data_IF_123742262029
#
_entry.id   IF_123742262029
#
_cell.length_a   1.000
_cell.length_b   1.000
_cell.length_c   1.000
_cell.angle_alpha   90.00
_cell.angle_beta   90.00
_cell.angle_gamma   90.00
#
_symmetry.space_group_name_H-M   'P 1'
#
loop_
_entity.id
_entity.type
_entity.pdbx_description
1 polymer ?
#
# COMPACT_ATOMS: atom_id res chain seq x y z
N UNK A 1 -16.57 -42.57 -23.43
CA UNK A 1 -16.79 -41.42 -24.40
C UNK A 1 -14.64 -41.86 -25.20
N UNK A 2 -13.84 -41.50 -23.84
CA UNK A 2 -12.69 -42.02 -24.35
C UNK A 2 -12.39 -43.69 -25.12
N UNK A 3 -13.18 -44.59 -24.81
CA UNK A 3 -12.68 -45.66 -25.58
C UNK A 3 -13.46 -46.13 -26.73
N UNK A 4 -14.40 -45.10 -27.10
CA UNK A 4 -14.89 -45.10 -28.29
C UNK A 4 -13.88 -44.20 -29.30
N UNK A 5 -13.47 -42.97 -29.12
CA UNK A 5 -12.21 -42.23 -29.40
C UNK A 5 -11.19 -43.34 -29.93
N UNK A 6 -10.77 -43.88 -28.82
CA UNK A 6 -9.87 -44.81 -29.24
C UNK A 6 -9.58 -46.07 -30.49
N UNK A 7 -10.92 -46.50 -30.19
CA UNK A 7 -11.57 -47.59 -31.20
C UNK A 7 -11.30 -46.69 -32.92
N UNK A 8 -11.99 -45.51 -32.80
CA UNK A 8 -12.36 -44.68 -33.99
C UNK A 8 -10.59 -44.14 -34.86
N UNK A 9 -9.93 -43.94 -34.34
CA UNK A 9 -8.24 -43.48 -33.90
C UNK A 9 -8.16 -44.56 -34.98
N UNK A 10 -7.82 -46.05 -34.07
CA UNK A 10 -7.39 -47.43 -34.55
C UNK A 10 -8.27 -47.72 -35.68
N UNK A 11 -9.11 -47.38 -36.06
CA UNK A 11 -10.07 -47.78 -37.45
C UNK A 11 -9.39 -46.58 -38.61
N UNK A 12 -9.53 -45.57 -38.46
CA UNK A 12 -8.76 -44.34 -39.11
C UNK A 12 -7.05 -44.53 -39.41
N UNK A 13 -6.54 -44.59 -38.38
CA UNK A 13 -4.44 -45.52 -38.51
C UNK A 13 -5.08 -46.96 -39.39
N UNK A 14 -5.69 -47.52 -39.20
CA UNK A 14 -5.53 -48.65 -40.18
C UNK A 14 -5.87 -48.50 -41.24
N UNK A 15 -7.19 -47.90 -42.24
CA UNK A 15 -7.60 -47.56 -42.87
C UNK A 15 -6.90 -46.96 -44.15
N UNK A 16 -6.11 -45.83 -43.23
CA UNK A 16 -5.02 -44.73 -43.46
C UNK A 16 -3.81 -45.57 -43.90
N UNK A 17 -3.13 -46.64 -43.36
CA UNK A 17 -2.30 -47.04 -43.43
C UNK A 17 -2.24 -48.03 -44.37
N UNK A 18 -3.43 -48.90 -44.57
CA UNK A 18 -3.58 -49.91 -45.94
C UNK A 18 -4.25 -49.08 -47.08
N UNK A 19 -4.77 -48.01 -47.19
CA UNK A 19 -4.92 -47.87 -48.46
C UNK A 19 -6.42 -48.04 -49.11
N UNK A 20 -7.82 -48.59 -47.89
CA UNK A 20 -7.99 -49.45 -47.92
C UNK A 20 -9.69 -48.38 -48.48
N UNK A 21 -9.46 -47.29 -48.66
CA UNK A 21 -10.59 -46.02 -49.33
C UNK A 21 -10.02 -45.70 -50.29
N UNK A 22 -10.52 -45.74 -51.63
CA UNK A 22 -10.44 -45.27 -52.88
C UNK A 22 -10.09 -43.11 -52.32
N UNK A 23 -8.91 -42.70 -52.71
CA UNK A 23 -8.22 -41.74 -52.60
C UNK A 23 -8.20 -40.86 -54.04
N UNK A 24 -7.85 -39.46 -54.17
CA UNK A 24 -8.03 -38.84 -55.34
C UNK A 24 -6.87 -39.23 -56.39
N UNK A 25 -5.78 -39.81 -56.06
CA UNK A 25 -4.60 -39.98 -56.16
C UNK A 25 -4.88 -41.77 -56.63
N UNK A 26 -5.64 -42.62 -56.03
CA UNK A 26 -5.57 -44.17 -55.69
C UNK A 26 -7.31 -44.54 -56.04
N UNK A 27 -8.31 -44.59 -57.43
CA UNK A 27 -9.43 -44.77 -57.85
C UNK A 27 -9.93 -46.06 -57.10
N UNK A 28 -9.13 -46.90 -57.09
CA UNK A 28 -9.06 -48.19 -56.49
C UNK A 28 -7.79 -48.45 -55.41
N UNK A 29 -8.27 -48.72 -53.74
CA UNK A 29 -7.13 -49.52 -53.15
C UNK A 29 -6.31 -50.44 -53.52
N UNK A 30 -4.77 -50.41 -53.59
CA UNK A 30 -3.57 -51.09 -53.92
C UNK A 30 -4.34 -52.42 -53.84
N UNK A 31 -4.24 -53.33 -52.89
CA UNK A 31 -4.84 -54.38 -52.38
C UNK A 31 -6.16 -54.91 -53.28
N UNK A 32 -7.15 -54.17 -53.59
CA UNK A 32 -8.28 -54.42 -54.35
C UNK A 32 -7.81 -54.71 -55.74
N UNK A 33 -7.12 -53.86 -56.19
CA UNK A 33 -6.11 -54.13 -57.73
C UNK A 33 -5.70 -54.97 -57.70
N UNK A 34 -4.78 -55.54 -56.90
CA UNK A 34 -3.44 -56.86 -56.81
C UNK A 34 -4.77 -58.30 -56.68
N UNK A 35 -5.93 -57.94 -55.93
CA UNK A 35 -6.36 -59.41 -56.30
C UNK A 35 -7.64 -59.24 -56.99
N UNK A 36 -7.84 -58.43 -58.26
CA UNK A 36 -8.79 -58.43 -59.39
C UNK A 36 -7.61 -58.94 -60.37
N UNK A 37 -6.52 -58.02 -60.64
CA UNK A 37 -5.38 -58.67 -61.55
C UNK A 37 -5.19 -60.08 -61.26
N UNK A 38 -4.83 -60.76 -59.99
CA UNK A 38 -4.44 -61.86 -59.74
C UNK A 38 -5.45 -63.41 -60.05
N UNK A 39 -7.03 -62.77 -59.97
CA UNK A 39 -7.78 -63.89 -59.92
C UNK A 39 -8.10 -63.76 -61.58
N UNK A 40 -7.85 -62.60 -62.67
CA UNK A 40 -8.08 -62.37 -63.56
C UNK A 40 -6.78 -63.27 -64.69
N UNK A 41 -5.46 -63.07 -63.77
CA UNK A 41 -4.14 -64.08 -64.19
C UNK A 41 -4.32 -65.43 -63.96
N UNK A 42 -5.38 -65.79 -62.81
CA UNK A 42 -5.65 -67.20 -62.94
C UNK A 42 -6.63 -67.90 -64.12
N UNK A 43 -7.27 -67.18 -64.42
CA UNK A 43 -8.57 -67.36 -65.37
C UNK A 43 -7.97 -67.71 -66.57
N UNK A 44 -6.63 -66.59 -67.19
CA UNK A 44 -6.32 -66.72 -68.74
C UNK A 44 -5.49 -67.91 -68.65
N UNK A 45 -4.59 -68.60 -67.13
CA UNK A 45 -4.00 -69.70 -67.21
C UNK A 45 -4.73 -70.89 -67.18
N UNK A 46 -5.69 -70.74 -66.80
CA UNK A 46 -6.41 -72.25 -66.72
C UNK A 46 -7.40 -72.60 -67.77
N UNK A 47 -7.27 -70.97 -69.03
CA UNK A 47 -7.95 -70.83 -70.42
C UNK A 47 -6.54 -70.98 -71.24
N UNK A 48 -5.22 -71.74 -71.06
CA UNK A 48 -4.42 -71.65 -72.23
C UNK A 48 -4.00 -70.66 -73.02
N UNK A 49 -4.26 -69.74 -72.72
CA UNK A 49 -3.69 -68.13 -73.44
C UNK A 49 -2.19 -68.13 -72.65
N UNK A 50 -1.12 -68.46 -73.14
CA UNK A 50 0.25 -68.20 -72.66
C UNK A 50 0.80 -67.46 -72.89
N UNK A 51 0.81 -66.68 -73.97
CA UNK A 51 1.30 -65.36 -74.14
C UNK A 51 0.64 -64.28 -73.35
N UNK A 52 -0.88 -64.09 -73.04
CA UNK A 52 -1.57 -63.24 -72.33
C UNK A 52 -1.23 -63.48 -70.36
N UNK A 53 -1.18 -64.62 -70.38
CA UNK A 53 -0.75 -65.09 -69.05
C UNK A 53 0.62 -64.39 -68.47
N UNK A 54 1.69 -64.58 -69.55
CA UNK A 54 2.97 -64.06 -69.41
C UNK A 54 2.93 -61.97 -69.23
N UNK A 55 1.95 -62.19 -69.76
CA UNK A 55 1.23 -60.32 -70.01
C UNK A 55 1.31 -60.02 -68.59
N UNK A 56 0.24 -60.90 -68.17
CA UNK A 56 -0.69 -60.04 -66.99
C UNK A 56 0.47 -60.60 -65.62
N UNK A 57 1.36 -61.74 -66.14
CA UNK A 57 2.53 -61.94 -64.87
C UNK A 57 3.33 -60.70 -64.33
N UNK A 58 3.69 -60.63 -65.50
CA UNK A 58 4.69 -59.15 -65.28
C UNK A 58 3.95 -58.05 -65.10
N UNK A 59 2.30 -57.64 -64.94
CA UNK A 59 1.87 -56.45 -64.62
C UNK A 59 1.36 -56.69 -62.93
N UNK A 60 1.38 -58.17 -62.42
CA UNK A 60 1.29 -58.75 -61.22
C UNK A 60 2.26 -58.09 -60.76
N UNK A 61 3.34 -58.48 -61.12
CA UNK A 61 4.70 -58.19 -60.09
C UNK A 61 5.01 -56.72 -60.35
N UNK A 62 4.84 -56.41 -61.35
CA UNK A 62 4.91 -55.04 -61.34
C UNK A 62 4.55 -54.29 -60.07
N UNK A 63 2.92 -54.56 -60.13
CA UNK A 63 1.74 -54.16 -58.96
C UNK A 63 2.45 -54.29 -57.22
N UNK A 64 3.30 -55.84 -57.32
CA UNK A 64 3.39 -56.20 -56.11
C UNK A 64 4.36 -55.14 -55.63
N UNK A 65 5.65 -55.22 -56.55
CA UNK A 65 6.95 -53.83 -56.14
C UNK A 65 6.63 -52.87 -56.11
N UNK A 66 5.23 -52.23 -56.37
CA UNK A 66 5.08 -50.92 -56.27
C UNK A 66 4.13 -50.79 -54.70
N UNK A 67 3.74 -51.84 -54.57
CA UNK A 67 2.81 -51.90 -53.19
C UNK A 67 3.83 -52.01 -52.15
N UNK A 68 5.01 -52.65 -52.58
CA UNK A 68 6.54 -52.91 -51.64
C UNK A 68 7.28 -51.70 -51.23
N UNK A 69 7.16 -50.80 -52.29
CA UNK A 69 7.89 -49.77 -52.25
C UNK A 69 6.81 -48.71 -51.69
N UNK A 70 5.72 -48.55 -51.71
CA UNK A 70 5.06 -47.83 -50.63
C UNK A 70 4.88 -47.91 -49.40
N UNK A 71 4.75 -49.28 -48.93
CA UNK A 71 5.16 -49.93 -47.57
C UNK A 71 6.30 -49.23 -46.74
N UNK A 72 7.21 -49.80 -47.29
CA UNK A 72 8.78 -49.16 -47.45
C UNK A 72 8.71 -47.60 -46.77
N UNK A 73 8.06 -46.51 -47.62
CA UNK A 73 8.27 -45.19 -47.86
C UNK A 73 7.02 -44.97 -46.42
N UNK A 74 5.79 -45.69 -46.32
CA UNK A 74 5.22 -45.36 -44.98
C UNK A 74 5.95 -45.59 -43.54
N UNK A 75 6.44 -46.59 -43.36
CA UNK A 75 7.54 -47.06 -42.41
C UNK A 75 8.32 -46.28 -42.11
N UNK A 76 9.33 -45.85 -43.09
CA UNK A 76 10.32 -44.69 -42.86
C UNK A 76 10.10 -43.61 -42.58
N UNK A 77 8.49 -42.87 -42.77
CA UNK A 77 7.93 -41.88 -42.67
C UNK A 77 7.37 -42.09 -41.29
N UNK A 78 6.83 -42.81 -40.94
CA UNK A 78 6.30 -43.11 -39.36
C UNK A 78 7.31 -43.44 -38.36
N UNK A 79 8.80 -43.71 -38.38
CA UNK A 79 10.18 -42.96 -37.39
C UNK A 79 10.33 -41.53 -37.81
N UNK A 80 9.79 -41.02 -38.70
CA UNK A 80 10.01 -39.92 -38.84
C UNK A 80 9.61 -38.76 -38.23
N UNK A 81 7.64 -39.34 -38.05
CA UNK A 81 6.90 -38.62 -36.99
C UNK A 81 6.89 -38.80 -35.81
N UNK A 82 7.56 -40.05 -35.35
CA UNK A 82 7.35 -40.24 -34.13
C UNK A 82 8.67 -39.49 -33.49
N UNK A 83 9.78 -38.84 -33.83
CA UNK A 83 11.02 -38.22 -33.98
C UNK A 83 10.15 -36.62 -33.82
N UNK A 84 9.37 -36.35 -34.67
CA UNK A 84 8.51 -35.19 -34.37
C UNK A 84 7.86 -34.40 -33.49
N UNK A 85 6.46 -35.43 -33.04
CA UNK A 85 5.83 -35.74 -31.94
C UNK A 85 6.74 -35.89 -31.08
N UNK A 86 7.61 -36.21 -30.73
CA UNK A 86 8.80 -36.24 -29.20
C UNK A 86 9.21 -34.77 -28.96
N UNK A 87 9.48 -34.23 -30.58
CA UNK A 87 10.48 -33.00 -30.64
C UNK A 87 9.18 -31.92 -30.09
N UNK A 88 7.61 -32.17 -30.54
CA UNK A 88 6.98 -31.07 -30.20
C UNK A 88 6.05 -31.27 -28.60
N UNK A 89 6.48 -32.56 -28.28
CA UNK A 89 5.65 -32.56 -27.13
C UNK A 89 6.65 -31.64 -26.03
N UNK A 90 7.91 -31.94 -26.12
CA UNK A 90 9.61 -31.33 -25.35
C UNK A 90 9.23 -29.93 -25.27
N UNK A 91 8.62 -29.46 -26.74
CA UNK A 91 8.87 -27.90 -27.01
C UNK A 91 7.73 -27.17 -25.99
N UNK A 92 6.24 -28.13 -26.00
CA UNK A 92 5.33 -27.44 -25.52
C UNK A 92 5.59 -27.68 -23.93
N UNK A 93 6.17 -28.83 -23.43
CA UNK A 93 6.64 -28.89 -21.95
C UNK A 93 7.76 -27.26 -21.67
N UNK A 94 8.30 -27.49 -22.68
CA UNK A 94 9.35 -26.13 -22.13
C UNK A 94 8.72 -25.03 -22.40
N UNK A 95 7.86 -24.68 -23.03
CA UNK A 95 6.67 -23.55 -23.45
C UNK A 95 5.84 -23.47 -21.94
N UNK A 96 4.46 -24.34 -21.41
CA UNK A 96 4.35 -24.32 -20.81
C UNK A 96 5.23 -24.53 -19.19
N UNK A 97 5.96 -24.60 -18.87
CA UNK A 97 6.90 -24.36 -17.92
C UNK A 97 7.60 -22.70 -17.58
N UNK A 98 7.42 -22.31 -19.33
CA UNK A 98 8.18 -20.77 -19.32
C UNK A 98 6.40 -19.69 -18.83
N UNK A 99 5.58 -20.46 -19.49
CA UNK A 99 4.76 -19.43 -19.13
C UNK A 99 4.27 -19.71 -17.39
N UNK A 100 4.48 -20.79 -16.88
CA UNK A 100 4.27 -20.83 -15.62
C UNK A 100 5.28 -20.12 -14.59
N UNK A 101 6.67 -20.12 -15.29
CA UNK A 101 7.44 -18.91 -14.62
C UNK A 101 7.03 -17.48 -15.13
N UNK A 102 6.76 -17.08 -15.75
CA UNK A 102 6.14 -15.68 -15.83
C UNK A 102 5.21 -15.38 -15.49
N UNK A 103 4.42 -16.24 -14.96
CA UNK A 103 3.15 -16.03 -14.23
C UNK A 103 3.53 -15.92 -12.58
N UNK A 104 4.20 -16.34 -12.54
CA UNK A 104 5.24 -16.64 -10.84
C UNK A 104 5.76 -14.79 -11.07
N UNK A 105 6.66 -14.67 -12.06
CA UNK A 105 7.08 -13.23 -12.08
C UNK A 105 6.23 -12.18 -12.19
N UNK A 106 5.09 -12.46 -12.75
CA UNK A 106 4.33 -11.36 -12.10
C UNK A 106 3.47 -11.21 -11.30
N UNK A 107 3.62 -12.33 -10.56
CA UNK A 107 2.56 -12.06 -9.24
C UNK A 107 3.31 -11.71 -8.00
N UNK A 108 4.89 -12.12 -8.23
CA UNK A 108 6.14 -11.34 -7.42
C UNK A 108 6.26 -9.46 -7.59
N UNK A 109 6.26 -9.56 -9.05
CA UNK A 109 6.18 -8.21 -9.09
C UNK A 109 5.43 -7.18 -8.72
N UNK A 110 3.91 -7.37 -8.80
CA UNK A 110 2.77 -7.34 -8.25
C UNK A 110 2.98 -7.16 -6.56
N UNK A 111 3.48 -7.86 -6.21
CA UNK A 111 3.56 -8.14 -4.62
C UNK A 111 4.97 -6.65 -4.42
N UNK A 112 5.56 -6.92 -4.95
CA UNK A 112 7.39 -5.71 -4.99
C UNK A 112 6.45 -3.97 -5.03
N UNK A 113 5.75 -4.03 -6.40
CA UNK A 113 4.57 -2.45 -6.50
C UNK A 113 4.10 -2.39 -6.03
N UNK A 114 3.31 -3.25 -5.03
CA UNK A 114 2.54 -2.92 -3.76
C UNK A 114 2.71 -2.19 -2.71
N UNK A 115 4.13 -3.00 -2.02
CA UNK A 115 5.24 -2.66 -1.58
C UNK A 115 5.50 -1.18 -2.02
N UNK A 116 6.16 -1.26 -2.98
CA UNK A 116 6.79 0.17 -2.85
C UNK A 116 5.54 1.61 -3.18
N UNK A 117 4.16 1.04 -3.75
CA UNK A 117 3.49 2.27 -3.16
C UNK A 117 3.24 2.38 -2.01
N UNK A 118 2.81 1.49 -1.10
CA UNK A 118 2.96 1.82 0.38
C UNK A 118 4.10 2.78 1.18
N UNK A 119 5.40 2.41 0.50
CA UNK A 119 6.32 3.23 1.32
C UNK A 119 6.26 4.66 0.26
N UNK A 120 5.57 4.98 -0.92
CA UNK A 120 5.44 6.06 -1.39
C UNK A 120 4.51 6.94 -0.36
N UNK A 121 3.49 6.13 -0.33
CA UNK A 121 2.20 7.09 0.42
C UNK A 121 2.91 7.51 2.33
N UNK A 122 3.77 6.32 2.66
CA UNK A 122 4.82 6.94 3.75
C UNK A 122 5.39 8.00 3.76
N UNK A 123 6.10 8.14 2.61
CA UNK A 123 7.13 9.49 1.77
C UNK A 123 6.21 10.87 1.94
N UNK A 124 5.55 10.29 1.25
CA UNK A 124 4.43 11.65 1.34
C UNK A 124 3.70 12.09 2.49
N UNK A 125 2.70 11.29 3.27
CA UNK A 125 2.51 11.45 4.53
C UNK A 125 3.43 12.14 5.57
N UNK A 126 4.90 11.20 5.01
CA UNK A 126 5.96 12.11 6.20
C UNK A 126 6.33 13.73 5.89
N UNK A 127 6.51 13.63 4.53
CA UNK A 127 6.88 15.33 3.80
C UNK A 127 5.78 16.17 4.16
N UNK A 128 4.41 15.91 4.21
CA UNK A 128 3.26 16.48 4.22
C UNK A 128 3.13 16.79 6.19
N UNK A 129 3.51 15.66 7.01
CA UNK A 129 3.48 16.36 8.22
C UNK A 129 4.52 17.41 8.15
N UNK A 130 6.00 17.15 7.95
CA UNK A 130 7.14 18.01 8.05
C UNK A 130 6.95 18.84 7.28
N UNK A 131 6.17 19.44 6.02
CA UNK A 131 5.90 20.93 5.76
C UNK A 131 5.39 21.84 6.74
N UNK A 132 4.29 20.84 7.54
CA UNK A 132 3.63 21.29 8.65
C UNK A 132 4.37 21.63 10.02
N UNK A 133 5.24 21.38 9.96
CA UNK A 133 6.47 20.98 11.85
C UNK A 133 7.24 22.27 11.44
N UNK A 134 7.79 22.61 9.74
CA UNK A 134 8.45 23.56 9.59
C UNK A 134 7.84 25.08 9.54
N UNK A 135 6.26 24.90 9.83
CA UNK A 135 5.70 26.26 9.67
C UNK A 135 5.31 27.14 10.99
N UNK A 136 5.77 26.15 11.79
CA UNK A 136 6.24 26.36 13.83
C UNK A 136 7.42 26.93 13.58
N UNK A 137 7.41 28.12 14.75
CA UNK A 137 8.72 28.24 15.44
C UNK A 137 9.92 27.39 15.74
N UNK A 138 11.15 26.97 16.01
CA UNK A 138 11.80 26.08 16.37
C UNK A 138 11.45 26.10 17.85
N UNK A 139 11.51 24.70 18.66
CA UNK A 139 11.15 24.40 20.32
C UNK A 139 11.74 25.91 20.40
N UNK A 140 13.52 26.06 20.31
CA UNK A 140 14.81 26.98 21.05
C UNK A 140 14.23 27.63 20.92
N UNK A 141 13.40 28.57 19.75
CA UNK A 141 12.95 29.85 19.67
C UNK A 141 11.97 30.16 20.40
N UNK A 142 10.75 29.62 20.94
CA UNK A 142 9.53 29.48 21.47
C UNK A 142 10.46 29.72 22.91
N UNK A 143 11.08 28.58 23.80
CA UNK A 143 11.29 28.67 24.86
C UNK A 143 12.83 29.56 25.09
N UNK A 144 13.24 30.12 23.98
CA UNK A 144 14.14 31.33 24.59
C UNK A 144 12.98 32.82 25.23
N UNK A 145 11.88 32.73 23.96
CA UNK A 145 10.60 33.75 24.22
C UNK A 145 10.03 33.34 25.97
N UNK A 146 9.50 32.18 25.94
CA UNK A 146 8.90 31.62 27.58
C UNK A 146 9.92 32.81 28.69
N UNK A 147 11.55 32.51 28.59
CA UNK A 147 12.10 32.78 29.21
C UNK A 147 12.09 34.25 29.19
N UNK A 148 12.04 34.91 27.99
CA UNK A 148 12.42 36.58 28.12
C UNK A 148 10.67 37.33 29.05
N UNK A 149 9.58 36.74 28.76
CA UNK A 149 8.05 36.56 29.39
C UNK A 149 8.27 36.49 30.37
N UNK A 150 8.68 35.37 30.98
CA UNK A 150 9.14 34.74 32.45
C UNK A 150 9.98 36.36 33.24
N UNK A 151 10.91 36.42 32.80
CA UNK A 151 11.91 37.40 32.82
C UNK A 151 11.37 38.63 33.61
N UNK A 152 10.34 39.47 32.49
CA UNK A 152 9.55 40.42 32.51
C UNK A 152 8.30 40.23 33.42
N UNK A 153 8.01 39.05 33.83
CA UNK A 153 7.04 39.27 34.87
C UNK A 153 7.79 39.15 36.22
N UNK A 154 8.80 38.27 36.44
CA UNK A 154 9.62 38.76 37.75
C UNK A 154 9.66 40.02 37.83
N UNK A 155 10.52 40.96 37.02
CA UNK A 155 10.91 42.22 37.15
C UNK A 155 9.81 43.40 37.58
N UNK A 156 8.01 43.18 36.65
CA UNK A 156 7.07 43.68 37.24
C UNK A 156 6.52 43.55 38.66
N UNK A 157 6.74 41.84 39.13
CA UNK A 157 6.31 41.56 40.19
C UNK A 157 7.29 42.12 41.27
N UNK A 158 8.48 42.32 40.92
CA UNK A 158 9.08 43.36 41.87
C UNK A 158 8.83 44.80 41.84
N UNK A 159 8.63 45.17 40.91
CA UNK A 159 8.70 46.60 40.74
C UNK A 159 7.08 47.04 41.50
N UNK A 160 5.98 46.07 41.36
CA UNK A 160 4.76 46.53 41.98
C UNK A 160 5.07 45.90 43.68
N UNK A 161 5.66 45.22 44.06
CA UNK A 161 6.57 45.05 45.40
C UNK A 161 6.81 46.02 45.98
N UNK A 162 7.95 46.58 45.26
CA UNK A 162 8.29 47.92 45.50
C UNK A 162 7.53 49.71 45.69
N UNK A 163 6.58 49.27 45.06
CA UNK A 163 5.48 50.17 44.56
C UNK A 163 4.87 50.35 46.10
N UNK A 164 4.00 49.32 46.46
CA UNK A 164 3.24 48.45 47.16
C UNK A 164 3.65 48.99 48.51
N UNK A 165 5.14 48.93 48.66
CA UNK A 165 5.99 49.06 50.17
C UNK A 165 6.17 50.53 50.42
N UNK A 166 6.13 51.69 48.71
CA UNK A 166 6.36 53.31 49.08
C UNK A 166 4.99 53.74 49.24
N UNK A 167 3.98 53.06 48.51
CA UNK A 167 2.77 53.55 49.19
C UNK A 167 2.63 53.06 50.71
N UNK A 168 2.93 52.26 51.13
CA UNK A 168 2.51 51.98 52.44
C UNK A 168 3.64 53.23 53.21
N UNK A 169 4.67 53.40 52.91
CA UNK A 169 5.55 54.38 53.76
C UNK A 169 4.51 55.30 53.72
N UNK A 170 4.32 55.82 52.34
CA UNK A 170 3.42 57.30 52.44
C UNK A 170 2.20 57.29 53.29
N UNK A 171 1.74 56.37 53.12
CA UNK A 171 0.61 56.01 54.37
C UNK A 171 0.80 56.67 55.59
N UNK A 172 2.32 55.43 55.96
CA UNK A 172 2.80 55.86 57.01
C UNK A 172 3.35 57.29 58.07
N UNK A 173 3.77 58.34 56.69
CA UNK A 173 3.97 59.73 56.74
C UNK A 173 3.14 60.88 57.12
N UNK A 174 2.36 60.03 55.99
CA UNK A 174 0.73 61.04 56.62
C UNK A 174 -0.16 61.00 57.18
N UNK A 175 -0.09 59.75 58.04
CA UNK A 175 -0.70 59.56 59.17
C UNK A 175 -0.19 60.34 60.28
N UNK A 176 1.43 60.03 60.30
CA UNK A 176 1.82 60.82 61.23
C UNK A 176 1.76 62.65 60.92
N UNK A 177 1.85 63.17 59.76
CA UNK A 177 1.50 64.78 59.61
C UNK A 177 0.20 64.96 60.11
N UNK A 178 -1.03 64.29 59.58
CA UNK A 178 -2.47 64.18 60.37
C UNK A 178 -2.39 64.42 62.36
N UNK A 179 -1.55 63.45 62.94
CA UNK A 179 -1.51 63.01 64.20
C UNK A 179 -0.89 64.83 64.78
N UNK A 180 0.41 65.13 63.59
CA UNK A 180 1.04 66.79 64.66
C UNK A 180 -0.24 68.01 63.91
N UNK A 181 -0.87 67.68 63.02
CA UNK A 181 -1.83 68.69 62.75
C UNK A 181 -3.17 68.84 63.90
N UNK A 182 -3.53 67.50 64.26
CA UNK A 182 -4.59 67.42 65.00
C UNK A 182 -3.90 67.41 66.56
N UNK A 183 -2.60 67.46 67.01
CA UNK A 183 -1.39 68.18 68.10
C UNK A 183 -1.31 69.62 67.92
N UNK A 184 -1.01 70.14 66.63
CA UNK A 184 -1.49 71.69 66.60
C UNK A 184 -3.01 72.24 66.64
N UNK A 185 -3.81 71.75 66.28
CA UNK A 185 -4.97 72.15 66.74
C UNK A 185 -5.44 72.24 67.90
N UNK A 186 -5.10 70.98 68.68
CA UNK A 186 -5.45 71.25 69.94
C UNK A 186 -4.02 72.22 71.01
N UNK A 187 -3.44 72.45 70.57
CA UNK A 187 -2.97 73.07 71.03
C UNK A 187 -3.51 75.13 70.80
N UNK A 188 -3.71 75.58 69.45
CA UNK A 188 -4.59 76.55 68.98
C UNK A 188 -5.66 76.87 70.17
N UNK A 189 -6.11 75.62 70.06
CA UNK A 189 -7.65 75.72 70.48
C UNK A 189 -7.73 75.54 72.64
N UNK A 190 -6.47 75.26 72.86
CA UNK A 190 -6.25 75.95 74.10
C UNK A 190 -5.45 77.14 74.57
N UNK A 191 -4.88 78.18 73.59
CA UNK A 191 -4.07 79.09 74.00
C UNK A 191 -5.26 79.85 73.59
N UNK A 192 -6.20 79.96 72.63
CA UNK A 192 -7.67 81.03 72.50
C UNK A 192 -8.83 80.98 73.85
N UNK A 193 -8.71 82.42 75.03
CA UNK A 193 -9.94 81.68 75.84
C UNK A 193 -10.95 82.04 74.88
N UNK A 194 -11.67 80.81 75.48
CA UNK A 194 -13.04 80.73 74.68
C UNK A 194 -14.18 81.76 74.98
N UNK A 195 -14.37 81.81 73.58
CA UNK A 195 -15.67 82.38 73.45
C UNK A 195 -16.93 81.56 72.95
N UNK A 196 -17.92 81.41 73.86
CA UNK A 196 -18.83 80.47 73.29
C UNK A 196 -19.62 80.86 72.06
N UNK A 197 -20.35 80.06 71.81
CA UNK A 197 -21.72 80.10 71.15
C UNK A 197 -22.19 78.71 70.51
N UNK A 198 -23.47 78.06 71.34
CA UNK A 198 -24.18 76.90 71.29
C UNK A 198 -24.98 76.84 69.70
N UNK A 199 -25.30 75.32 69.38
CA UNK A 199 -26.46 74.89 68.80
C UNK A 199 -25.84 74.80 67.39
N UNK A 200 -26.57 73.35 66.87
CA UNK A 200 -26.55 72.71 65.66
C UNK A 200 -28.58 73.08 65.80
N UNK A 201 -29.33 72.40 64.27
CA UNK A 201 -29.59 71.35 63.65
C UNK A 201 -30.05 71.58 61.95
N UNK A 202 -29.79 70.46 61.73
CA UNK A 202 -29.77 69.59 60.79
C UNK A 202 -30.07 69.86 59.19
N UNK A 203 -29.78 68.98 58.19
CA UNK A 203 -30.19 69.25 57.12
C UNK A 203 -29.40 68.33 56.17
N UNK A 204 -30.07 66.64 56.07
CA UNK A 204 -29.51 65.76 55.92
C UNK A 204 -29.39 65.53 54.23
N UNK A 205 -28.25 64.38 53.59
CA UNK A 205 -28.32 63.88 52.66
C UNK A 205 -27.93 62.68 52.28
N UNK A 206 -28.70 61.95 51.80
CA UNK A 206 -28.53 60.40 51.69
C UNK A 206 -27.27 59.81 51.22
N UNK A 207 -26.95 58.23 52.03
CA UNK A 207 -26.47 57.32 51.17
C UNK A 207 -26.63 57.40 49.62
N UNK A 208 -25.04 57.37 49.53
CA UNK A 208 -25.05 55.61 48.21
C UNK A 208 -23.55 55.33 47.88
N UNK A 209 -23.30 54.31 47.93
CA UNK A 209 -22.49 53.36 47.59
C UNK A 209 -22.12 53.93 45.78
N UNK A 210 -20.98 54.12 45.65
CA UNK A 210 -20.07 53.97 44.33
C UNK A 210 -18.85 52.75 44.47
N UNK A 211 -19.71 51.61 44.28
CA UNK A 211 -18.55 50.61 43.71
C UNK A 211 -18.43 51.23 42.44
N UNK A 212 -17.16 50.79 42.56
CA UNK A 212 -16.26 51.23 40.98
C UNK A 212 -15.77 50.02 40.93
N UNK A 213 -16.17 48.74 40.47
CA UNK A 213 -15.63 47.83 39.96
C UNK A 213 -15.07 48.42 38.26
N UNK A 214 -13.60 48.45 38.50
CA UNK A 214 -13.20 48.16 37.05
C UNK A 214 -12.99 46.68 37.00
N UNK A 215 -14.20 47.35 35.78
CA UNK A 215 -14.21 45.63 34.58
C UNK A 215 -12.97 45.60 33.84
N UNK A 216 -12.65 44.52 34.28
CA UNK A 216 -11.94 43.58 33.47
C UNK A 216 -12.29 42.99 31.98
N UNK A 217 -12.18 43.90 30.79
CA UNK A 217 -12.54 43.63 29.75
C UNK A 217 -11.70 41.96 29.09
N UNK A 218 -12.47 41.01 29.79
CA UNK A 218 -11.78 39.92 29.34
C UNK A 218 -11.98 39.73 27.99
N UNK A 219 -10.95 40.29 27.04
CA UNK A 219 -11.20 39.97 25.82
C UNK A 219 -11.08 38.14 24.74
N UNK A 220 -11.89 37.91 24.45
CA UNK A 220 -12.37 36.50 24.29
C UNK A 220 -11.01 35.73 23.90
N UNK A 221 -9.99 35.11 24.09
CA UNK A 221 -9.75 34.60 22.97
C UNK A 221 -10.03 33.60 21.53
N UNK A 222 -10.42 33.80 20.60
CA UNK A 222 -11.14 32.83 20.03
C UNK A 222 -11.00 31.45 19.80
N UNK A 223 -12.40 30.50 20.76
CA UNK A 223 -12.19 29.06 20.49
C UNK A 223 -12.30 29.08 18.79
N UNK A 224 -11.47 28.84 18.16
CA UNK A 224 -11.66 27.35 17.49
C UNK A 224 -10.43 26.41 17.96
N UNK A 225 -10.78 25.32 18.52
CA UNK A 225 -10.42 24.03 18.37
C UNK A 225 -11.62 23.11 19.54
N UNK A 226 -11.98 23.07 18.93
CA UNK A 226 -13.01 22.04 19.34
C UNK A 226 -13.66 21.27 18.39
N UNK A 227 -13.36 19.85 17.79
CA UNK A 227 -14.43 19.89 16.58
C UNK A 227 -13.30 19.22 16.43
N UNK A 228 -13.39 17.57 16.72
CA UNK A 228 -13.51 16.12 16.84
C UNK A 228 -13.07 15.05 17.43
N UNK A 229 -13.76 14.73 18.55
CA UNK A 229 -13.34 13.64 19.57
C UNK A 229 -14.96 13.11 19.34
N UNK A 230 -15.59 12.31 18.62
CA UNK A 230 -16.45 11.64 18.87
C UNK A 230 -17.02 10.42 17.72
N UNK A 231 -16.31 9.65 18.31
CA UNK A 231 -16.58 8.30 17.47
C UNK A 231 -16.34 7.21 17.85
N UNK A 232 -15.59 6.39 18.96
CA UNK A 232 -15.53 4.93 18.36
C UNK A 232 -16.62 4.15 18.31
N UNK A 233 -16.94 3.14 17.70
CA UNK A 233 -16.41 1.69 18.59
C UNK A 233 -15.63 0.85 17.08
N UNK A 234 -14.44 0.15 18.82
CA UNK A 234 -14.67 -0.87 18.95
C UNK A 234 -14.38 -2.06 17.70
N UNK A 235 -13.21 -3.03 18.14
CA UNK A 235 -13.34 -4.13 18.19
C UNK A 235 -11.71 -4.44 18.74
N UNK A 236 -11.19 -5.38 18.67
CA UNK A 236 -10.12 -5.99 19.97
C UNK A 236 -9.18 -6.32 18.76
N UNK A 237 -7.89 -6.07 19.74
CA UNK A 237 -6.87 -7.26 19.75
C UNK A 237 -5.44 -6.60 20.19
N UNK A 238 -5.27 -7.68 21.53
CA UNK A 238 -4.25 -7.64 22.79
C UNK A 238 -2.81 -7.63 21.96
N UNK A 239 -1.83 -6.83 22.47
CA UNK A 239 -0.62 -7.06 23.08
C UNK A 239 -0.14 -7.93 22.38
N UNK A 240 1.42 -7.82 21.59
CA UNK A 240 2.56 -8.26 21.58
C UNK A 240 3.67 -7.00 21.19
N UNK A 241 4.35 -6.11 21.59
CA UNK A 241 5.32 -5.58 20.80
C UNK A 241 6.95 -5.78 21.84
N UNK A 242 7.42 -6.94 21.92
CA UNK A 242 8.69 -7.40 22.17
C UNK A 242 9.67 -6.32 21.76
N UNK A 243 10.32 -5.45 22.50
CA UNK A 243 11.52 -4.76 22.96
C UNK A 243 12.35 -5.55 22.31
N UNK A 244 13.09 -5.32 20.73
CA UNK A 244 14.72 -6.03 20.48
C UNK A 244 15.30 -4.75 21.02
N UNK A 245 16.44 -5.26 21.82
CA UNK A 245 17.71 -4.49 22.08
C UNK A 245 18.49 -4.32 20.87
N UNK A 246 18.92 -2.96 20.32
CA UNK A 246 19.77 -2.29 19.32
C UNK A 246 21.04 -2.46 19.85
N UNK A 247 21.54 -3.89 19.20
CA UNK A 247 23.28 -4.07 20.09
C UNK A 247 23.96 -2.97 19.29
N UNK A 248 24.70 -1.95 20.05
CA UNK A 248 25.54 -1.13 19.28
C UNK A 248 27.01 -1.87 19.62
N UNK A 249 27.54 -2.56 18.20
CA UNK A 249 28.74 -2.90 18.40
C UNK A 249 30.06 -1.77 18.76
N UNK A 250 30.84 -2.06 19.39
CA UNK A 250 32.67 -1.07 19.88
C UNK A 250 33.40 -1.57 18.36
N UNK A 251 33.42 -0.13 17.68
CA UNK A 251 34.58 -0.41 16.87
C UNK A 251 36.06 -0.13 18.05
N UNK A 252 36.80 -1.72 17.82
CA UNK A 252 38.27 -1.63 19.01
C UNK A 252 39.10 -1.91 17.89
N UNK A 253 39.44 -0.99 17.61
CA UNK A 253 41.21 -0.81 17.10
C UNK A 253 42.33 -1.68 17.04
N UNK A 254 43.36 -1.97 16.36
CA UNK A 254 44.37 -1.95 16.63
C UNK A 254 45.17 -3.33 17.00
N UNK A 255 45.47 -4.27 16.55
CA UNK A 255 46.95 -4.39 16.72
C UNK A 255 47.89 -5.29 15.55
N UNK A 256 49.30 -5.45 15.10
CA UNK A 256 50.08 -5.91 14.64
C UNK A 256 49.81 -6.63 13.30
#
# INVERSE_FOLDING_TARGET
MASVIENEEAIIRKRYLTQTVATAANTMPPFKQLVKKYMRFCQVVQGGGADEAERLHGELLALLYSIQFHMQKLHAMSGAFEREQQLYAEKQAQLQASIQQAEQDIEDRKRELEGARTELAHKQEYEAVKKLVMQVPSRAATLAEQEGTNREIADLQQQSADLDALLEQRKQQFAGVLAALESLQRSIDRDEPEESVVALPEGGCAQDQQDGEAKYEAHALPLSYKGMLSAAPGEDRTHDLELLPLSIHPCGGSSS
#
